data_IF_802797066846
#
_entry.id   IF_802797066846
#
_cell.length_a   1.000
_cell.length_b   1.000
_cell.length_c   1.000
_cell.angle_alpha   90.00
_cell.angle_beta   90.00
_cell.angle_gamma   90.00
#
_symmetry.space_group_name_H-M   'P 1'
#
loop_
_entity.id
_entity.type
_entity.pdbx_description
1 polymer ?
#
# COMPACT_ATOMS: atom_id res chain seq x y z
N UNK A 1 9.71 -7.58 -18.29
CA UNK A 1 9.34 -8.65 -17.63
C UNK A 1 9.48 -8.43 -16.40
N UNK A 2 10.52 -7.95 -15.35
CA UNK A 2 9.91 -7.38 -14.31
C UNK A 2 9.22 -6.17 -13.81
N UNK A 3 8.50 -5.89 -14.68
CA UNK A 3 7.01 -4.93 -14.20
C UNK A 3 5.95 -6.16 -14.19
N UNK A 4 5.74 -7.17 -14.86
CA UNK A 4 4.87 -7.90 -14.16
C UNK A 4 5.04 -9.10 -12.97
N UNK A 5 6.30 -8.96 -12.46
CA UNK A 5 6.54 -9.60 -11.51
C UNK A 5 6.48 -8.88 -9.98
N UNK A 6 6.42 -7.83 -10.63
CA UNK A 6 6.57 -6.38 -9.53
C UNK A 6 4.57 -6.36 -8.97
N UNK A 7 3.67 -6.56 -10.30
CA UNK A 7 2.45 -6.58 -9.91
C UNK A 7 2.20 -7.93 -9.61
N UNK A 8 2.13 -9.05 -10.11
CA UNK A 8 2.18 -10.39 -9.21
C UNK A 8 2.24 -9.95 -7.39
N UNK A 9 3.76 -9.51 -7.11
CA UNK A 9 4.04 -9.14 -5.84
C UNK A 9 3.26 -8.56 -5.09
N UNK A 10 2.80 -7.23 -5.69
CA UNK A 10 1.68 -6.41 -5.07
C UNK A 10 0.30 -6.54 -5.02
N UNK A 11 0.02 -7.96 -5.83
CA UNK A 11 -1.58 -8.03 -5.89
C UNK A 11 -1.50 -9.80 -4.79
N UNK A 12 -0.76 -10.57 -4.94
CA UNK A 12 -0.30 -11.82 -4.48
C UNK A 12 0.33 -11.74 -3.26
N UNK A 13 1.12 -10.77 -2.39
CA UNK A 13 1.65 -11.03 -1.48
C UNK A 13 1.53 -9.46 -0.48
N UNK A 14 1.50 -8.46 -0.97
CA UNK A 14 2.11 -7.21 -0.39
C UNK A 14 0.89 -6.69 -0.09
N UNK A 15 -0.41 -7.04 -0.96
CA UNK A 15 -1.51 -6.41 -0.10
C UNK A 15 -2.53 -7.14 0.64
N UNK A 16 -2.17 -8.90 0.19
CA UNK A 16 -3.36 -9.56 1.54
C UNK A 16 -2.19 -9.63 2.73
N UNK A 17 -0.81 -9.09 2.74
CA UNK A 17 0.01 -9.12 4.13
C UNK A 17 -1.00 -8.02 4.88
N UNK A 18 -0.27 -6.71 3.85
CA UNK A 18 -1.26 -5.73 4.22
C UNK A 18 -2.91 -5.92 5.10
N UNK A 19 -3.72 -6.50 4.26
CA UNK A 19 -5.03 -7.10 4.83
C UNK A 19 -4.50 -7.70 6.18
N UNK A 20 -3.92 -8.88 6.32
CA UNK A 20 -3.77 -9.73 7.23
C UNK A 20 -3.04 -8.99 8.71
N UNK A 21 -2.20 -8.24 8.60
CA UNK A 21 -1.34 -7.29 9.57
C UNK A 21 -2.65 -6.46 9.84
N UNK A 22 -3.58 -5.75 9.31
CA UNK A 22 -4.95 -5.23 9.58
C UNK A 22 -5.65 -5.58 10.86
N UNK A 23 -5.48 -6.94 10.19
CA UNK A 23 -7.04 -8.06 10.77
C UNK A 23 -6.20 -8.37 11.96
N UNK A 24 -4.96 -8.57 12.24
CA UNK A 24 -3.83 -9.18 13.32
C UNK A 24 -3.83 -7.94 14.71
N UNK A 25 -4.27 -6.59 14.07
CA UNK A 25 -4.32 -5.81 15.02
C UNK A 25 -5.59 -5.16 15.11
N UNK A 26 -6.43 -5.82 14.87
CA UNK A 26 -8.12 -5.46 15.07
C UNK A 26 -8.38 -7.19 15.85
N UNK A 27 -7.46 -7.65 15.88
CA UNK A 27 -8.47 -9.01 16.43
C UNK A 27 -8.38 -8.96 18.14
N UNK A 28 -7.66 -8.26 18.72
CA UNK A 28 -8.03 -8.16 20.04
C UNK A 28 -7.21 -8.79 20.83
N UNK A 29 -6.64 -10.07 20.31
CA UNK A 29 -5.98 -10.87 21.17
C UNK A 29 -4.34 -10.53 20.44
N UNK A 30 -4.07 -10.67 22.24
CA UNK A 30 -2.61 -9.88 22.47
C UNK A 30 -1.28 -10.65 21.81
N UNK A 31 -1.14 -11.86 21.90
CA UNK A 31 -0.08 -12.76 21.05
C UNK A 31 -0.30 -12.26 19.33
N UNK A 32 -1.60 -11.99 19.12
CA UNK A 32 -1.70 -11.86 17.58
C UNK A 32 -1.45 -10.30 17.11
N UNK A 33 -1.45 -9.21 17.97
CA UNK A 33 -1.58 -8.01 17.99
C UNK A 33 0.40 -7.66 18.14
N UNK A 34 0.78 -8.72 19.02
CA UNK A 34 1.74 -8.49 19.47
C UNK A 34 2.89 -8.96 17.98
N UNK A 35 2.60 -10.11 17.55
CA UNK A 35 3.40 -10.13 16.03
C UNK A 35 2.70 -9.33 14.96
N UNK A 36 2.05 -8.69 14.88
CA UNK A 36 1.60 -7.68 13.68
C UNK A 36 2.37 -6.30 14.23
N UNK A 37 2.63 -5.91 15.45
CA UNK A 37 3.22 -4.85 15.56
C UNK A 37 5.13 -5.02 15.93
N UNK A 38 5.63 -6.19 15.56
CA UNK A 38 6.48 -6.79 15.34
C UNK A 38 6.93 -6.86 13.81
N UNK A 39 5.97 -6.92 12.81
CA UNK A 39 6.14 -6.95 11.59
C UNK A 39 5.91 -5.47 11.40
N UNK A 40 5.17 -4.48 12.21
CA UNK A 40 5.05 -2.73 11.95
C UNK A 40 6.11 -2.18 12.24
N UNK A 41 6.71 -2.78 12.87
CA UNK A 41 7.53 -2.18 14.34
C UNK A 41 9.21 -1.92 13.61
N UNK A 42 9.11 -3.18 12.49
CA UNK A 42 10.22 -3.21 11.64
C UNK A 42 10.87 -1.50 11.14
N UNK A 43 11.89 -1.23 11.51
CA UNK A 43 12.07 0.58 10.81
C UNK A 43 13.66 0.44 10.34
N UNK A 44 13.25 0.85 9.02
CA UNK A 44 14.33 0.71 7.69
C UNK A 44 15.16 2.01 7.92
N UNK A 45 16.21 2.32 8.37
CA UNK A 45 17.50 3.28 8.22
C UNK A 45 18.05 3.40 7.00
N UNK A 46 17.77 4.37 5.96
CA UNK A 46 18.55 4.52 5.01
C UNK A 46 18.47 6.22 4.91
N UNK A 47 20.03 6.51 4.72
CA UNK A 47 20.64 7.83 5.36
C UNK A 47 20.51 8.47 6.06
N UNK A 48 19.69 8.28 6.70
CA UNK A 48 19.70 9.00 8.05
C UNK A 48 17.77 8.87 8.80
N UNK A 49 17.26 8.58 7.46
CA UNK A 49 16.28 8.57 7.62
C UNK A 49 15.84 7.15 8.34
N UNK A 50 15.10 7.23 9.35
CA UNK A 50 14.24 5.95 10.17
C UNK A 50 12.87 6.16 9.55
N UNK A 51 12.40 5.28 8.70
CA UNK A 51 11.19 4.76 8.27
C UNK A 51 10.32 3.72 8.49
N UNK A 52 9.38 3.41 9.28
CA UNK A 52 9.11 2.30 9.70
C UNK A 52 7.97 1.92 8.37
N UNK A 53 8.28 0.08 8.39
CA UNK A 53 8.29 -1.03 7.42
C UNK A 53 6.51 -0.37 6.62
N UNK A 54 5.43 -0.05 6.95
CA UNK A 54 4.38 0.39 6.55
C UNK A 54 4.58 1.70 5.77
N UNK A 55 5.73 3.00 5.99
CA UNK A 55 5.82 3.89 5.60
C UNK A 55 6.57 4.07 4.67
N UNK A 56 7.56 2.92 4.11
CA UNK A 56 8.42 2.62 3.36
C UNK A 56 7.54 1.92 1.86
N UNK A 57 6.23 0.95 2.54
CA UNK A 57 5.76 0.50 1.92
C UNK A 57 4.58 1.49 0.80
N UNK A 58 4.16 1.96 1.91
CA UNK A 58 2.95 3.17 1.71
C UNK A 58 4.13 4.43 0.74
N UNK A 59 5.58 4.85 1.12
CA UNK A 59 5.95 5.75 0.31
C UNK A 59 6.24 5.27 -1.32
N UNK A 60 6.47 3.92 -0.89
CA UNK A 60 7.07 3.13 -2.06
C UNK A 60 5.69 2.87 -3.20
N UNK A 61 4.63 2.80 -3.26
CA UNK A 61 3.07 2.88 -3.14
C UNK A 61 2.24 3.66 -4.02
N UNK A 62 3.25 4.71 -3.47
CA UNK A 62 2.49 6.30 -3.99
C UNK A 62 3.26 6.59 -5.09
N UNK A 63 4.96 6.62 -5.26
CA UNK A 63 5.65 7.12 -6.19
C UNK A 63 4.97 5.88 -7.28
N UNK A 64 5.18 4.73 -7.12
CA UNK A 64 4.09 3.88 -8.17
C UNK A 64 2.86 4.26 -8.56
N UNK A 65 2.11 5.09 -7.45
CA UNK A 65 0.80 5.30 -8.41
C UNK A 65 0.87 6.62 -8.98
N UNK A 66 1.80 7.34 -8.80
CA UNK A 66 2.11 8.81 -9.55
C UNK A 66 1.93 8.07 -11.02
N UNK A 67 3.52 7.20 -10.77
CA UNK A 67 3.83 6.86 -12.47
C UNK A 67 2.85 6.49 -13.23
N UNK A 68 1.81 5.55 -12.57
CA UNK A 68 0.73 5.06 -13.13
C UNK A 68 -0.19 5.76 -13.58
N UNK A 69 -0.48 6.70 -12.69
CA UNK A 69 -1.42 8.10 -13.13
C UNK A 69 -0.49 8.71 -14.09
N UNK A 70 0.50 9.62 -14.31
CA UNK A 70 0.99 9.91 -15.53
C UNK A 70 0.47 9.32 -16.68
N UNK A 71 0.90 8.16 -16.71
CA UNK A 71 1.03 6.59 -17.52
C UNK A 71 -0.81 6.71 -18.02
N UNK A 72 -1.41 6.64 -17.12
CA UNK A 72 -2.65 7.04 -17.60
C UNK A 72 -3.60 7.55 -17.84
N UNK A 73 -3.02 9.23 -17.97
CA UNK A 73 -3.96 10.46 -17.81
C UNK A 73 -2.84 11.13 -19.51
N UNK A 74 -1.73 10.84 -19.55
CA UNK A 74 -0.95 11.29 -21.07
C UNK A 74 -1.49 9.90 -22.01
N UNK A 75 -1.97 8.97 -21.57
CA UNK A 75 -2.99 7.69 -21.82
C UNK A 75 -4.49 7.90 -22.63
N UNK A 76 -5.00 9.03 -22.10
CA UNK A 76 -6.42 9.77 -22.21
C UNK A 76 -6.07 10.35 -23.36
N UNK A 77 -5.29 11.01 -23.52
CA UNK A 77 -5.29 11.78 -25.31
C UNK A 77 -5.61 11.60 -26.55
N UNK A 78 -5.84 9.99 -26.18
CA UNK A 78 -6.36 9.28 -27.70
C UNK A 78 -7.59 9.75 -28.14
N UNK A 79 -8.36 10.11 -27.25
CA UNK A 79 -9.73 10.85 -27.54
C UNK A 79 -9.68 11.81 -27.75
N UNK A 80 -8.98 12.65 -28.72
CA UNK A 80 -8.76 13.89 -29.92
C UNK A 80 -9.19 13.03 -31.39
N UNK A 81 -10.44 12.88 -31.39
CA UNK A 81 -11.19 12.84 -33.23
C UNK A 81 -9.94 12.16 -34.16
N UNK A 82 -10.61 11.00 -34.01
CA UNK A 82 -10.34 9.76 -35.64
C UNK A 82 -8.88 9.02 -34.95
N UNK A 83 -9.00 8.48 -33.89
CA UNK A 83 -8.30 7.28 -33.83
C UNK A 83 -8.80 6.00 -33.61
N UNK A 84 -8.46 5.43 -34.70
CA UNK A 84 -9.22 3.44 -34.56
C UNK A 84 -8.74 3.29 -33.55
N UNK A 85 -9.50 3.30 -32.53
CA UNK A 85 -8.86 2.59 -30.74
C UNK A 85 -9.01 0.69 -31.70
N UNK A 86 -7.84 0.51 -31.59
CA UNK A 86 -7.44 -0.86 -31.12
C UNK A 86 -7.86 -1.82 -30.46
N UNK A 87 -8.23 -3.50 -30.65
CA UNK A 87 -8.20 -3.76 -28.75
C UNK A 87 -7.24 -3.99 -28.49
N UNK A 88 -5.77 -3.87 -28.95
CA UNK A 88 -4.63 -4.08 -28.24
C UNK A 88 -4.49 -2.60 -27.31
N UNK A 89 -4.99 -1.58 -27.57
CA UNK A 89 -5.01 -0.31 -26.61
C UNK A 89 -5.94 -0.32 -26.08
N UNK A 90 -7.30 -0.53 -25.91
CA UNK A 90 -8.29 -0.80 -24.94
C UNK A 90 -7.44 -2.06 -24.17
N UNK A 91 -6.84 -3.40 -24.40
CA UNK A 91 -6.20 -3.61 -23.18
C UNK A 91 -5.13 -3.16 -22.31
N UNK A 92 -4.28 -2.58 -23.09
CA UNK A 92 -3.41 -1.57 -22.80
C UNK A 92 -4.07 -1.01 -21.35
N UNK A 93 -4.95 -0.43 -21.66
CA UNK A 93 -5.89 0.84 -20.94
C UNK A 93 -6.41 0.07 -19.96
N UNK A 94 -7.09 -1.07 -19.75
CA UNK A 94 -7.67 -1.52 -18.90
C UNK A 94 -6.41 -2.26 -17.93
N UNK A 95 -5.58 -2.96 -17.91
CA UNK A 95 -4.40 -3.31 -17.84
C UNK A 95 -3.94 -2.09 -17.04
N UNK A 96 -3.39 -0.65 -17.08
CA UNK A 96 -3.23 0.06 -16.36
C UNK A 96 -4.95 0.19 -15.21
N UNK A 97 -5.59 0.90 -15.44
CA UNK A 97 -6.44 0.95 -14.70
C UNK A 97 -6.83 0.01 -13.61
N UNK A 98 -6.41 -1.34 -13.77
CA UNK A 98 -6.85 -2.26 -12.88
C UNK A 98 -5.17 -1.96 -11.77
N UNK A 99 -4.47 -2.19 -12.41
CA UNK A 99 -3.01 -1.97 -11.74
C UNK A 99 -2.86 -0.39 -10.69
N UNK A 100 -3.41 0.56 -11.55
CA UNK A 100 -3.67 1.78 -10.72
C UNK A 100 -4.84 1.56 -9.34
N UNK A 101 -5.67 0.77 -9.81
CA UNK A 101 -6.87 0.68 -8.40
C UNK A 101 -6.08 -0.34 -7.72
N UNK A 102 -5.24 -1.45 -7.91
CA UNK A 102 -4.51 -1.99 -7.07
C UNK A 102 -3.70 -1.32 -5.66
N UNK A 103 -2.95 -0.35 -6.63
CA UNK A 103 -2.45 0.60 -5.74
C UNK A 103 -3.32 1.61 -5.32
N UNK A 104 -3.69 2.21 -5.47
CA UNK A 104 -5.02 2.83 -4.05
C UNK A 104 -5.54 1.63 -3.13
N UNK A 105 -5.64 0.43 -3.16
CA UNK A 105 -5.79 -0.15 -2.32
C UNK A 105 -4.82 -0.81 -1.59
N UNK A 106 -3.64 -1.03 -2.01
CA UNK A 106 -2.45 -1.32 -1.38
C UNK A 106 -1.84 -0.10 -0.33
N UNK A 107 -2.12 1.24 -0.81
CA UNK A 107 -1.84 2.19 0.00
C UNK A 107 -2.58 2.54 0.71
N UNK A 108 -4.23 2.01 0.54
CA UNK A 108 -4.84 2.55 1.40
C UNK A 108 -5.20 1.71 2.77
N UNK A 109 -4.59 0.65 2.75
CA UNK A 109 -4.14 -0.92 3.49
C UNK A 109 -2.98 -0.99 4.72
N UNK A 110 -1.90 -0.06 4.13
CA UNK A 110 -0.71 0.09 4.24
C UNK A 110 -0.80 1.75 5.38
N UNK A 111 -1.46 2.42 4.65
CA UNK A 111 -1.38 3.76 5.60
C UNK A 111 -2.38 3.66 7.13
N UNK A 112 -3.58 2.65 6.82
CA UNK A 112 -4.86 2.41 7.66
C UNK A 112 -3.64 1.72 8.69
N UNK A 113 -2.97 0.50 8.59
CA UNK A 113 -1.60 0.32 9.22
C UNK A 113 -1.05 1.06 10.11
N UNK A 114 -0.44 2.47 9.59
CA UNK A 114 0.23 2.57 10.10
C UNK A 114 -0.45 3.65 11.13
N UNK A 115 -1.70 4.09 10.89
CA UNK A 115 -2.49 5.00 11.81
C UNK A 115 -2.86 4.38 12.37
N UNK A 116 -3.52 2.57 12.76
CA UNK A 116 -3.99 1.98 13.69
C UNK A 116 -2.73 1.73 14.65
N UNK A 117 -1.69 1.28 14.30
CA UNK A 117 -0.97 0.72 14.89
C UNK A 117 0.06 1.93 15.81
N UNK A 118 -0.23 3.76 15.16
CA UNK A 118 -0.16 4.66 16.03
C UNK A 118 -1.42 5.06 16.98
N UNK A 119 -1.90 4.97 16.78
CA UNK A 119 -3.28 4.84 17.74
C UNK A 119 -2.96 3.90 19.02
N UNK A 120 -3.10 3.00 18.83
CA UNK A 120 -3.19 1.75 19.54
C UNK A 120 -1.69 1.39 20.89
N UNK A 121 -0.66 2.16 20.21
CA UNK A 121 0.49 2.57 21.06
C UNK A 121 -0.24 3.70 22.20
N UNK A 122 -0.42 4.71 21.59
CA UNK A 122 -0.76 5.95 22.48
C UNK A 122 -1.67 5.63 23.26
N UNK A 123 -2.88 4.98 22.61
CA UNK A 123 -4.10 3.99 23.71
C UNK A 123 -3.71 3.51 25.07
N UNK A 124 -2.33 2.69 24.61
CA UNK A 124 -1.95 1.70 25.75
C UNK A 124 -0.83 2.50 26.58
N UNK A 125 -0.41 3.39 26.01
CA UNK A 125 0.26 4.86 27.21
C UNK A 125 -0.35 5.39 28.08
N UNK A 126 -1.71 6.12 27.27
CA UNK A 126 -2.65 6.84 28.12
C UNK A 126 -2.96 5.57 29.37
N UNK A 127 -3.28 4.39 28.92
CA UNK A 127 -3.81 3.79 30.12
C UNK A 127 -3.06 2.94 31.29
N UNK A 128 -1.81 2.99 31.06
CA UNK A 128 -0.68 2.78 31.49
C UNK A 128 -0.42 3.99 32.89
N UNK A 129 -0.31 5.12 32.48
CA UNK A 129 -0.26 6.32 33.25
C UNK A 129 -1.25 6.67 34.08
N UNK A 130 -2.81 5.50 33.27
CA UNK A 130 -4.05 6.36 34.36
C UNK A 130 -4.07 4.96 35.54
N UNK A 131 -2.83 4.00 35.31
CA UNK A 131 -3.07 2.66 36.37
C UNK A 131 -1.90 2.81 37.60
N UNK A 132 -1.03 3.44 37.24
CA UNK A 132 0.28 4.29 37.93
C UNK A 132 0.10 5.44 39.06
#
# INVERSE_FOLDING_TARGET
>A
RSARMMWTFIAYFLAPLGVLVWMLELSSLQVLEKSARMVIGLKLSVGGVTASLPMAVAAFSFVAWICETLVLFNGNNYGGSQVIVTDLMLGKRWRAERNWWILNFNLIIWLTNWRVNTLLVRLREDKSAKSA
#
